data_IF_727164231590
#
_entry.id   IF_727164231590
#
_cell.length_a   1.000
_cell.length_b   1.000
_cell.length_c   1.000
_cell.angle_alpha   90.00
_cell.angle_beta   90.00
_cell.angle_gamma   90.00
#
_symmetry.space_group_name_H-M   'P 1'
#
loop_
_entity.id
_entity.type
_entity.pdbx_description
1 polymer ?
#
# COMPACT_ATOMS: atom_id res chain seq x y z
N UNK A 1 0.71 9.10 18.94
CA UNK A 1 1.11 10.25 18.48
C UNK A 1 2.52 11.11 19.80
N UNK A 2 3.20 11.77 18.99
CA UNK A 2 4.51 12.65 19.85
C UNK A 2 4.48 13.94 19.20
N UNK A 3 4.61 15.06 20.29
CA UNK A 3 5.37 16.23 20.00
C UNK A 3 5.72 17.31 20.76
N UNK A 4 5.15 18.35 20.51
CA UNK A 4 5.27 19.38 21.33
C UNK A 4 4.12 20.27 21.81
N UNK A 5 3.96 20.94 23.13
CA UNK A 5 2.78 21.57 23.05
C UNK A 5 3.19 22.49 24.61
N UNK A 6 2.95 23.84 23.86
CA UNK A 6 3.87 25.06 24.88
C UNK A 6 2.91 25.04 25.93
N UNK A 7 3.23 25.50 27.08
CA UNK A 7 2.65 25.87 28.04
C UNK A 7 2.71 27.11 28.66
N UNK A 8 1.19 27.86 28.73
CA UNK A 8 1.44 28.88 29.91
C UNK A 8 1.29 30.47 29.02
N UNK A 9 1.19 30.32 27.43
CA UNK A 9 1.10 31.59 26.67
C UNK A 9 -0.65 31.54 26.76
N UNK A 10 -0.76 33.06 26.10
CA UNK A 10 -2.08 33.49 25.94
C UNK A 10 -2.51 32.95 24.24
N UNK A 11 -2.86 31.95 24.58
CA UNK A 11 -3.48 31.81 23.21
C UNK A 11 -5.13 32.15 22.67
N UNK A 12 -5.17 32.76 21.56
CA UNK A 12 -6.79 32.90 21.08
C UNK A 12 -6.69 32.49 19.02
N UNK A 13 -7.89 32.38 18.76
CA UNK A 13 -8.35 32.00 17.53
C UNK A 13 -7.32 30.34 17.18
N UNK A 14 -8.27 29.92 15.82
CA UNK A 14 -7.51 28.71 15.22
C UNK A 14 -6.61 29.01 13.61
N UNK A 15 -5.97 29.79 13.88
CA UNK A 15 -4.70 30.02 13.35
C UNK A 15 -3.26 28.84 13.30
N UNK A 16 -3.59 27.95 12.00
CA UNK A 16 -2.88 26.97 12.29
C UNK A 16 -1.53 27.26 12.26
N UNK A 17 -0.88 28.84 11.93
CA UNK A 17 0.75 28.83 11.90
C UNK A 17 0.50 29.54 13.60
N UNK A 18 -0.10 29.75 14.34
CA UNK A 18 0.05 29.90 16.05
C UNK A 18 0.19 28.42 16.73
N UNK A 19 -0.17 27.51 16.22
CA UNK A 19 0.16 26.12 16.33
C UNK A 19 1.44 25.70 16.16
N UNK A 20 2.03 25.64 15.04
CA UNK A 20 3.93 25.43 14.44
C UNK A 20 4.13 26.43 15.20
N UNK A 21 4.18 27.88 15.79
CA UNK A 21 4.55 28.88 15.95
C UNK A 21 4.97 28.12 17.73
N UNK A 22 3.99 27.82 18.51
CA UNK A 22 3.89 27.50 20.13
C UNK A 22 4.55 25.73 20.01
N UNK A 23 4.27 24.99 18.98
CA UNK A 23 5.31 23.53 18.90
C UNK A 23 6.81 23.84 19.12
N UNK A 24 7.31 25.13 18.23
CA UNK A 24 8.77 25.20 17.82
C UNK A 24 9.42 25.77 19.04
N UNK A 25 8.09 26.59 20.32
CA UNK A 25 9.42 27.15 21.52
C UNK A 25 8.86 26.34 22.38
N UNK A 26 8.11 25.18 22.08
CA UNK A 26 7.65 23.72 23.62
C UNK A 26 8.80 22.95 23.29
N UNK A 27 9.21 23.22 21.96
CA UNK A 27 10.56 22.26 21.66
C UNK A 27 11.39 22.67 22.08
N UNK A 28 11.76 24.07 21.91
CA UNK A 28 13.39 24.57 22.68
C UNK A 28 13.36 24.33 23.88
N UNK A 29 12.15 24.43 24.56
CA UNK A 29 11.81 24.39 26.27
C UNK A 29 11.75 23.38 26.71
N UNK A 30 11.83 22.13 25.61
CA UNK A 30 11.83 20.33 26.07
C UNK A 30 10.28 19.83 26.45
N UNK A 31 9.02 20.74 26.22
CA UNK A 31 7.72 20.51 26.38
C UNK A 31 7.24 19.00 25.44
N UNK A 32 7.50 17.91 25.87
CA UNK A 32 7.08 17.19 25.44
C UNK A 32 5.54 16.46 25.52
N UNK A 33 4.74 15.67 24.72
CA UNK A 33 3.39 15.46 24.53
C UNK A 33 3.61 14.16 24.12
N UNK A 34 3.07 13.30 24.38
CA UNK A 34 2.71 12.12 23.78
C UNK A 34 1.47 11.37 23.97
N UNK A 35 0.63 10.41 23.17
CA UNK A 35 -0.36 9.33 23.67
C UNK A 35 -0.32 8.38 22.73
N UNK A 36 -0.72 7.39 24.02
CA UNK A 36 -1.88 5.84 22.82
C UNK A 36 -3.43 5.81 23.85
N UNK A 37 -4.03 6.17 22.41
CA UNK A 37 -5.13 6.19 22.40
C UNK A 37 -5.83 5.10 21.83
N UNK A 38 -7.05 4.51 22.28
CA UNK A 38 -7.99 3.16 21.56
C UNK A 38 -9.09 3.95 21.34
N UNK A 39 -9.53 4.04 19.86
CA UNK A 39 -10.97 4.44 19.66
C UNK A 39 -11.35 3.21 19.54
N UNK A 40 -12.84 3.22 19.87
CA UNK A 40 -13.88 2.06 19.54
C UNK A 40 -15.48 2.68 19.38
N UNK A 41 -16.03 2.20 18.17
CA UNK A 41 -17.41 2.22 17.92
C UNK A 41 -18.25 0.82 18.08
N UNK A 42 -18.96 1.08 18.73
CA UNK A 42 -20.23 0.07 19.61
C UNK A 42 -20.78 -0.39 18.46
N UNK A 43 -20.84 0.45 17.15
CA UNK A 43 -22.00 0.47 16.49
C UNK A 43 -21.25 1.51 14.36
N UNK A 44 -20.46 0.50 13.94
CA UNK A 44 -19.89 1.18 12.80
C UNK A 44 -20.57 1.04 11.86
N UNK A 45 -22.06 0.46 11.36
CA UNK A 45 -22.80 0.88 10.64
C UNK A 45 -23.62 2.08 10.61
N UNK A 46 -23.70 2.55 12.07
CA UNK A 46 -24.31 3.98 12.49
C UNK A 46 -23.11 4.85 12.14
N UNK A 47 -22.10 4.72 12.98
CA UNK A 47 -20.60 5.52 12.50
C UNK A 47 -20.19 5.91 11.13
N UNK A 48 -20.43 5.13 10.42
CA UNK A 48 -20.01 5.26 8.60
C UNK A 48 -21.67 5.84 7.88
N UNK A 49 -23.07 5.71 8.52
CA UNK A 49 -24.05 6.93 8.19
C UNK A 49 -24.03 8.04 8.69
N UNK A 50 -23.40 8.21 9.51
CA UNK A 50 -23.19 9.79 10.25
C UNK A 50 -22.07 9.79 10.93
N UNK A 51 -21.67 10.48 10.05
CA UNK A 51 -19.76 10.85 10.46
C UNK A 51 -19.71 11.64 11.46
N UNK A 52 -20.86 12.22 11.90
CA UNK A 52 -20.89 13.32 13.48
C UNK A 52 -21.26 12.38 14.34
N UNK A 53 -21.61 11.10 14.15
CA UNK A 53 -21.58 10.06 15.47
C UNK A 53 -20.25 9.94 15.63
N UNK A 54 -20.57 10.26 17.55
CA UNK A 54 -19.18 9.74 18.22
C UNK A 54 -18.87 8.72 18.44
N UNK A 55 -17.47 8.24 18.14
CA UNK A 55 -16.74 7.19 18.52
C UNK A 55 -16.09 7.67 20.52
N UNK A 56 -15.81 6.14 20.98
CA UNK A 56 -15.17 6.71 22.44
C UNK A 56 -13.74 6.24 22.15
N UNK A 57 -13.21 6.90 23.35
CA UNK A 57 -11.44 7.58 23.40
C UNK A 57 -11.40 7.05 25.13
N UNK A 58 -9.98 6.17 24.82
CA UNK A 58 -9.61 5.71 26.10
C UNK A 58 -7.70 5.52 25.61
N UNK A 59 -7.46 5.90 26.79
CA UNK A 59 -5.50 5.85 26.86
C UNK A 59 -5.05 6.52 27.76
N UNK A 60 -3.91 7.01 27.41
CA UNK A 60 -3.04 7.30 28.28
C UNK A 60 -2.44 8.66 27.69
N UNK A 61 -1.88 9.77 28.43
CA UNK A 61 -0.87 10.97 27.83
C UNK A 61 -0.06 11.14 28.67
N UNK A 62 1.30 11.16 27.79
CA UNK A 62 2.27 11.66 28.61
C UNK A 62 3.11 13.06 28.49
N UNK A 63 3.01 13.67 29.32
CA UNK A 63 3.25 15.41 29.34
C UNK A 63 3.74 15.08 30.58
N UNK A 64 4.76 15.29 30.77
CA UNK A 64 6.15 15.62 32.09
C UNK A 64 5.91 16.98 32.43
N UNK A 65 5.96 18.07 31.23
CA UNK A 65 5.47 20.04 31.94
C UNK A 65 3.92 19.57 32.64
N UNK A 66 2.94 18.52 32.41
CA UNK A 66 2.16 18.58 32.85
C UNK A 66 1.84 18.08 34.49
N UNK A 67 2.62 17.19 34.60
CA UNK A 67 2.51 15.62 35.27
C UNK A 67 3.58 14.86 34.95
N UNK A 68 4.40 14.68 36.27
CA UNK A 68 5.48 14.08 36.08
C UNK A 68 5.10 12.51 35.89
N UNK A 69 3.52 11.53 36.18
CA UNK A 69 3.40 10.72 35.74
C UNK A 69 2.10 10.50 34.21
N UNK A 70 2.38 9.85 33.92
CA UNK A 70 1.28 9.76 32.79
C UNK A 70 -0.56 9.98 33.30
N UNK A 71 -1.06 10.75 32.52
CA UNK A 71 -2.04 11.34 32.64
C UNK A 71 -3.58 10.14 31.88
N UNK A 72 -4.48 10.24 33.12
CA UNK A 72 -5.32 9.14 32.33
C UNK A 72 -6.73 9.27 31.11
N UNK A 73 -7.02 9.42 30.11
CA UNK A 73 -8.08 9.94 29.36
C UNK A 73 -9.06 9.07 30.45
N UNK A 74 -10.15 9.97 30.08
CA UNK A 74 -11.48 9.64 30.39
C UNK A 74 -12.29 10.91 29.17
N UNK A 75 -13.72 10.45 29.27
CA UNK A 75 -14.62 11.08 28.62
C UNK A 75 -14.42 11.05 27.19
N UNK A 76 -13.50 10.11 26.67
CA UNK A 76 -12.92 10.41 25.13
C UNK A 76 -14.15 10.54 24.05
N UNK A 77 -13.86 11.39 23.25
CA UNK A 77 -15.17 11.37 22.18
C UNK A 77 -13.74 11.60 20.92
N UNK A 78 -14.01 10.53 19.81
CA UNK A 78 -13.57 10.91 18.20
C UNK A 78 -14.62 10.81 17.32
N UNK A 79 -14.78 12.18 16.75
CA UNK A 79 -16.09 12.42 15.65
C UNK A 79 -15.08 13.21 14.20
N UNK A 80 -15.80 12.46 12.86
CA UNK A 80 -15.08 12.77 11.47
C UNK A 80 -16.53 13.82 10.81
N UNK A 81 -15.84 15.15 11.19
CA UNK A 81 -16.86 16.20 11.12
C UNK A 81 -16.56 16.82 9.35
N UNK A 82 -17.29 16.52 8.76
CA UNK A 82 -17.53 16.93 6.79
C UNK A 82 -17.54 18.65 6.68
N UNK A 83 -17.97 19.19 7.46
CA UNK A 83 -18.59 20.56 7.67
C UNK A 83 -18.04 21.78 8.50
N UNK A 84 -16.81 22.21 8.58
CA UNK A 84 -16.36 23.45 9.06
C UNK A 84 -16.68 24.92 8.40
N UNK A 85 -17.22 25.73 8.72
CA UNK A 85 -17.84 26.88 8.26
C UNK A 85 -16.54 27.97 7.94
N UNK A 86 -15.25 27.76 8.42
CA UNK A 86 -14.06 28.37 8.19
C UNK A 86 -13.24 27.36 7.47
N UNK A 87 -12.87 25.79 6.81
CA UNK A 87 -12.33 25.52 6.42
C UNK A 87 -13.24 24.32 4.99
N UNK A 88 -13.36 25.29 3.57
CA UNK A 88 -14.17 24.22 2.94
C UNK A 88 -13.69 23.64 2.37
N UNK A 89 -14.36 22.12 2.16
CA UNK A 89 -13.80 21.19 1.37
C UNK A 89 -12.49 20.20 2.50
N UNK A 90 -12.79 20.32 3.97
CA UNK A 90 -11.44 19.67 4.51
C UNK A 90 -12.69 18.76 5.62
N UNK A 91 -12.16 17.20 5.86
CA UNK A 91 -12.73 16.22 6.38
C UNK A 91 -12.04 16.80 7.78
N UNK A 92 -12.76 17.03 9.09
CA UNK A 92 -11.41 17.56 10.48
C UNK A 92 -12.11 15.97 11.32
N UNK A 93 -11.02 15.22 11.57
CA UNK A 93 -10.86 14.15 12.61
C UNK A 93 -10.62 15.04 13.88
N UNK A 94 -11.22 15.33 15.10
CA UNK A 94 -11.72 15.91 16.26
C UNK A 94 -11.32 14.76 17.49
N UNK A 95 -10.30 14.95 17.85
CA UNK A 95 -10.18 14.08 19.23
C UNK A 95 -10.33 15.50 20.50
N UNK A 96 -11.65 15.01 21.32
CA UNK A 96 -11.78 16.18 22.70
C UNK A 96 -11.86 14.55 23.46
N UNK A 97 -11.11 15.14 24.43
CA UNK A 97 -11.02 14.36 25.60
C UNK A 97 -10.45 15.21 27.33
N UNK A 98 -10.69 14.10 28.62
CA UNK A 98 -10.76 15.01 29.61
C UNK A 98 -9.11 14.05 30.17
N UNK A 99 -8.08 14.88 30.39
CA UNK A 99 -6.98 14.37 31.19
C UNK A 99 -7.07 14.84 32.58
N UNK A 100 -6.91 13.61 33.39
CA UNK A 100 -6.47 13.52 34.67
C UNK A 100 -5.41 13.35 34.96
N UNK A 101 -4.49 14.42 36.09
CA UNK A 101 -3.46 13.53 36.74
C UNK A 101 -3.96 12.85 38.18
N UNK A 102 -3.19 12.05 38.65
CA UNK A 102 -3.34 11.20 40.10
C UNK A 102 -3.02 12.38 41.16
N UNK A 103 -3.23 13.83 41.26
CA UNK A 103 -3.18 14.52 42.03
C UNK A 103 -4.21 15.30 41.66
N UNK A 104 -5.46 14.76 40.93
CA UNK A 104 -6.78 15.38 40.59
C UNK A 104 -6.79 16.57 39.81
N UNK A 105 -5.73 16.99 39.61
CA UNK A 105 -5.98 18.32 38.17
C UNK A 105 -6.38 17.63 37.07
N UNK A 106 -6.80 18.70 35.87
CA UNK A 106 -7.44 17.65 35.24
C UNK A 106 -7.56 19.23 34.26
N UNK A 107 -7.38 18.98 32.47
CA UNK A 107 -7.17 19.30 31.50
C UNK A 107 -8.27 18.83 30.79
N UNK A 108 -8.78 19.60 29.41
CA UNK A 108 -9.51 19.36 28.56
C UNK A 108 -8.74 19.03 26.99
N UNK A 109 -8.76 17.78 26.56
CA UNK A 109 -7.73 18.34 25.66
C UNK A 109 -8.78 17.94 23.96
N UNK A 110 -8.60 19.13 23.31
CA UNK A 110 -8.50 19.05 22.02
C UNK A 110 -7.91 19.06 21.26
N UNK A 111 -7.83 17.97 20.29
CA UNK A 111 -6.83 17.77 18.60
C UNK A 111 -7.63 17.87 17.77
N UNK A 112 -7.12 18.72 16.38
CA UNK A 112 -7.82 18.38 15.12
C UNK A 112 -7.20 18.11 14.16
N UNK A 113 -7.14 16.66 13.18
CA UNK A 113 -6.98 16.71 12.06
C UNK A 113 -7.59 17.55 10.56
N UNK A 114 -7.16 18.34 9.91
CA UNK A 114 -7.83 19.00 8.71
C UNK A 114 -6.94 18.27 7.55
N UNK A 115 -7.75 17.08 7.25
CA UNK A 115 -7.73 16.40 6.21
C UNK A 115 -8.11 16.84 4.94
N UNK A 116 -7.38 17.80 3.48
CA UNK A 116 -7.70 18.01 2.66
C UNK A 116 -8.01 16.61 1.55
N UNK A 117 -8.79 17.29 0.68
CA UNK A 117 -9.28 15.77 -0.33
C UNK A 117 -8.69 16.02 -1.90
N UNK A 118 -7.12 16.38 -1.44
CA UNK A 118 -6.51 16.75 -2.57
C UNK A 118 -5.42 15.77 -2.53
N UNK A 119 -5.42 15.15 -4.17
CA UNK A 119 -4.50 14.20 -4.42
C UNK A 119 -2.98 14.64 -4.33
N UNK A 120 -2.34 14.41 -3.23
CA UNK A 120 -1.19 14.88 -3.49
C UNK A 120 0.36 14.52 -2.14
N UNK A 121 1.38 14.61 -2.47
CA UNK A 121 2.07 14.63 -0.83
C UNK A 121 1.65 15.55 0.47
N UNK A 122 0.64 16.39 -0.11
CA UNK A 122 -0.04 17.44 1.20
C UNK A 122 -0.84 16.53 1.96
N UNK A 123 -1.61 15.64 1.59
CA UNK A 123 -2.29 14.15 2.01
C UNK A 123 -2.07 13.62 3.45
N UNK A 124 -0.31 13.09 3.12
CA UNK A 124 0.12 12.50 4.06
C UNK A 124 0.36 13.97 5.73
N UNK A 125 0.98 14.75 5.27
CA UNK A 125 1.30 15.73 6.02
C UNK A 125 -0.04 16.06 6.80
N UNK A 126 -1.19 15.95 6.25
CA UNK A 126 -2.53 16.24 6.72
C UNK A 126 -3.19 15.05 7.41
N UNK A 127 -2.88 13.75 7.19
CA UNK A 127 -3.32 13.02 7.96
C UNK A 127 -2.00 12.37 8.79
N UNK A 128 -1.06 12.95 9.26
CA UNK A 128 0.16 12.38 10.18
C UNK A 128 0.16 13.62 11.27
N UNK A 129 -0.48 15.37 11.08
CA UNK A 129 -0.48 16.66 12.06
C UNK A 129 -1.55 16.17 12.89
N UNK A 130 -1.46 16.56 13.95
CA UNK A 130 -3.10 17.09 15.32
C UNK A 130 -2.73 18.42 15.42
N UNK A 131 -3.14 19.10 15.56
CA UNK A 131 -3.23 20.29 15.90
C UNK A 131 -4.13 20.62 17.96
N UNK A 132 -3.17 20.49 18.77
CA UNK A 132 -3.91 20.39 19.79
C UNK A 132 -4.04 21.65 20.55
N UNK A 133 -5.10 21.85 20.99
CA UNK A 133 -4.91 22.70 23.06
C UNK A 133 -5.37 22.56 23.72
N UNK A 134 -4.81 22.42 24.60
CA UNK A 134 -5.13 21.97 26.10
C UNK A 134 -6.16 23.36 27.00
N UNK A 135 -6.91 22.88 27.69
CA UNK A 135 -7.54 24.03 28.28
C UNK A 135 -8.06 23.58 29.53
N UNK A 136 -7.83 24.59 30.77
CA UNK A 136 -8.65 24.64 32.00
C UNK A 136 -9.54 25.25 32.64
N UNK A 137 -10.50 25.04 33.14
CA UNK A 137 -11.57 25.64 34.14
C UNK A 137 -10.56 26.36 35.30
N UNK A 138 -10.74 27.46 35.03
CA UNK A 138 -10.58 28.54 35.78
C UNK A 138 -11.22 28.97 36.88
N UNK A 139 -11.27 29.46 38.60
CA UNK A 139 -12.04 29.41 39.54
C UNK A 139 -13.28 30.50 39.19
N UNK A 140 -13.79 31.11 38.23
CA UNK A 140 -15.04 31.58 37.61
C UNK A 140 -15.53 30.20 36.76
N UNK A 141 -15.00 29.07 36.45
CA UNK A 141 -15.78 28.26 35.67
C UNK A 141 -15.20 28.53 33.94
N UNK A 142 -14.84 29.59 33.68
CA UNK A 142 -14.21 29.54 32.12
C UNK A 142 -13.45 28.89 32.04
N UNK A 143 -13.21 28.57 30.45
CA UNK A 143 -12.34 27.72 29.98
C UNK A 143 -11.52 27.94 29.42
N UNK A 144 -10.02 28.03 29.91
CA UNK A 144 -8.55 28.93 29.36
C UNK A 144 -8.30 28.22 28.55
N UNK A 145 -7.37 28.04 27.52
CA UNK A 145 -6.45 27.56 26.38
C UNK A 145 -5.20 27.63 27.53
N UNK A 146 -4.70 26.80 28.07
CA UNK A 146 -3.20 26.64 29.16
C UNK A 146 -2.19 25.99 28.20
N UNK A 147 -2.51 25.21 27.23
CA UNK A 147 -0.98 24.71 26.30
C UNK A 147 -1.58 24.75 24.61
N UNK A 148 -1.09 25.16 23.90
CA UNK A 148 -1.43 24.53 22.56
C UNK A 148 0.37 24.42 21.45
N UNK A 149 0.03 22.82 20.66
CA UNK A 149 1.04 22.67 19.93
C UNK A 149 0.78 22.10 18.74
N UNK A 150 1.35 21.15 18.49
CA UNK A 150 1.68 20.43 17.30
C UNK A 150 1.92 18.65 17.49
N UNK A 151 1.58 17.83 17.55
CA UNK A 151 2.20 16.59 17.26
C UNK A 151 1.72 15.75 16.15
N UNK A 152 2.82 14.88 16.18
CA UNK A 152 3.12 14.33 14.29
C UNK A 152 3.21 12.62 14.56
N UNK A 153 2.44 11.78 14.02
CA UNK A 153 3.04 10.86 13.62
C UNK A 153 3.79 10.10 12.75
N UNK A 154 4.89 9.57 12.84
CA UNK A 154 5.88 8.92 11.44
C UNK A 154 5.14 8.15 10.75
N UNK A 155 5.53 8.02 9.19
CA UNK A 155 4.96 7.15 8.57
C UNK A 155 4.86 5.88 9.51
N UNK A 156 5.73 5.34 9.65
CA UNK A 156 6.35 4.33 10.21
C UNK A 156 4.92 3.82 10.96
N UNK A 157 4.91 4.92 12.15
CA UNK A 157 4.03 4.44 13.65
C UNK A 157 2.96 4.68 12.74
N UNK A 158 2.21 4.86 12.06
CA UNK A 158 1.29 5.13 11.28
C UNK A 158 0.80 3.90 10.45
N UNK A 159 1.44 3.04 9.48
CA UNK A 159 1.44 1.79 8.98
C UNK A 159 1.32 0.86 10.34
N UNK A 160 2.16 0.95 11.34
CA UNK A 160 1.59 -0.01 12.60
C UNK A 160 0.58 0.08 13.02
N UNK A 161 0.06 1.19 13.27
CA UNK A 161 -1.74 1.87 13.60
C UNK A 161 -2.14 0.90 12.93
N UNK A 162 -2.38 0.98 11.49
CA UNK A 162 -3.08 0.70 10.32
C UNK A 162 -2.77 -1.08 10.98
N UNK A 163 -2.16 -1.95 11.47
CA UNK A 163 -2.46 -2.91 11.88
C UNK A 163 -3.22 -3.73 13.18
N UNK A 164 -3.21 -2.20 14.01
CA UNK A 164 -4.08 -2.18 15.07
C UNK A 164 -5.71 -2.21 14.87
N UNK A 165 -6.25 -2.20 13.65
CA UNK A 165 -8.01 -2.51 13.77
C UNK A 165 -8.02 -3.04 13.97
N UNK A 166 -9.17 -3.82 15.00
CA UNK A 166 -9.65 -5.07 15.52
C UNK A 166 -11.32 -4.76 15.17
N UNK A 167 -11.82 -5.95 14.71
CA UNK A 167 -13.32 -6.03 14.66
C UNK A 167 -13.85 -6.77 15.89
N UNK A 168 -14.29 -6.43 16.69
CA UNK A 168 -15.05 -7.60 17.70
C UNK A 168 -16.60 -7.80 17.89
N UNK A 169 -17.22 -8.82 17.85
CA UNK A 169 -18.46 -8.98 17.77
C UNK A 169 -19.16 -9.28 16.72
N UNK A 170 -18.53 -9.90 15.56
CA UNK A 170 -18.79 -10.25 14.14
C UNK A 170 -19.18 -11.81 14.38
N UNK A 171 -20.85 -11.71 13.72
CA UNK A 171 -20.62 -13.36 13.00
C UNK A 171 -19.82 -14.15 12.59
N UNK A 172 -18.92 -13.71 11.66
CA UNK A 172 -17.43 -14.27 10.90
C UNK A 172 -16.15 -13.28 10.81
N UNK A 173 -15.28 -14.05 10.43
CA UNK A 173 -14.48 -13.34 9.94
C UNK A 173 -14.41 -12.71 8.55
N UNK A 174 -15.36 -12.62 7.87
CA UNK A 174 -15.60 -11.84 6.57
C UNK A 174 -16.43 -10.83 6.81
N UNK A 175 -17.31 -10.98 7.64
CA UNK A 175 -18.14 -9.54 8.36
C UNK A 175 -16.82 -8.58 9.30
N UNK A 176 -16.21 -9.15 10.15
CA UNK A 176 -15.16 -8.74 10.39
C UNK A 176 -13.71 -8.01 9.74
N UNK A 177 -13.55 -8.83 8.59
CA UNK A 177 -12.66 -7.50 7.42
C UNK A 177 -13.59 -6.75 6.72
N UNK A 178 -14.70 -6.99 6.24
CA UNK A 178 -15.50 -6.14 5.58
C UNK A 178 -15.84 -4.84 6.89
N UNK A 179 -16.09 -4.98 7.84
CA UNK A 179 -16.21 -4.07 9.00
C UNK A 179 -14.59 -2.97 9.12
N UNK A 180 -13.73 -3.79 9.10
CA UNK A 180 -12.14 -3.60 8.94
C UNK A 180 -12.16 -2.67 7.96
N UNK A 181 -12.52 -3.22 6.63
CA UNK A 181 -11.74 -2.43 5.23
C UNK A 181 -13.09 -0.82 5.43
N UNK A 182 -14.18 -1.06 5.48
CA UNK A 182 -15.69 -0.39 5.49
C UNK A 182 -14.49 1.43 6.49
N UNK A 183 -14.41 0.87 7.82
CA UNK A 183 -13.92 1.36 8.69
C UNK A 183 -12.32 2.15 8.20
N UNK A 184 -11.77 1.36 7.76
CA UNK A 184 -10.25 1.66 7.29
C UNK A 184 -10.15 3.02 6.03
N UNK A 185 -11.40 2.58 5.66
CA UNK A 185 -11.55 3.40 4.27
C UNK A 185 -12.50 5.12 4.83
N UNK A 186 -13.12 4.54 5.58
CA UNK A 186 -13.93 6.03 6.60
C UNK A 186 -12.73 6.33 6.56
N UNK A 187 -12.25 5.97 8.13
CA UNK A 187 -11.03 6.76 9.07
C UNK A 187 -9.91 7.13 8.21
N UNK A 188 -9.67 6.81 6.70
CA UNK A 188 -7.92 7.21 5.96
C UNK A 188 -8.52 7.56 4.67
N UNK A 189 -9.50 7.41 4.30
CA UNK A 189 -9.68 7.92 2.51
C UNK A 189 -9.18 6.75 2.16
N UNK A 190 -8.44 7.83 0.91
CA UNK A 190 -7.61 7.08 0.00
C UNK A 190 -6.13 6.68 0.16
N UNK A 191 -5.89 7.12 1.60
CA UNK A 191 -4.52 6.39 2.39
C UNK A 191 -4.89 4.51 2.51
N UNK A 192 -6.13 4.29 2.27
CA UNK A 192 -6.65 3.31 2.84
C UNK A 192 -6.48 2.47 1.60
N UNK A 193 -6.69 2.85 0.92
CA UNK A 193 -6.40 2.39 -0.47
C UNK A 193 -5.27 1.76 -0.89
N UNK A 194 -3.92 2.87 -0.69
CA UNK A 194 -2.29 2.77 -0.44
C UNK A 194 -1.95 1.87 0.65
N UNK A 195 -2.37 1.12 2.17
CA UNK A 195 -1.63 0.32 2.96
C UNK A 195 -2.69 -1.09 3.10
N UNK A 196 -4.27 -0.64 2.64
CA UNK A 196 -5.14 -1.44 2.84
C UNK A 196 -4.99 -2.82 1.41
N UNK A 197 -5.11 -2.03 0.40
CA UNK A 197 -4.43 -3.12 -0.54
C UNK A 197 -3.06 -4.03 -0.26
N UNK A 198 -2.60 -4.17 0.89
CA UNK A 198 -1.58 -5.38 1.80
C UNK A 198 -2.86 -6.06 2.18
N UNK A 199 -3.75 -5.86 2.45
CA UNK A 199 -4.97 -6.44 3.49
C UNK A 199 -5.90 -6.98 2.16
N UNK A 200 -6.43 -6.19 1.50
CA UNK A 200 -7.69 -6.01 0.44
C UNK A 200 -7.15 -6.52 -1.06
N UNK A 201 -7.10 -7.35 -1.42
CA UNK A 201 -7.26 -7.84 -2.87
C UNK A 201 -7.31 -9.57 -2.86
N UNK A 202 -8.04 -9.33 -3.90
CA UNK A 202 -9.35 -10.71 -4.15
C UNK A 202 -8.09 -11.75 -5.02
N UNK A 203 -7.95 -12.59 -4.21
CA UNK A 203 -7.39 -13.97 -4.13
C UNK A 203 -8.11 -14.83 -4.78
N UNK A 204 -7.43 -15.46 -5.83
CA UNK A 204 -8.22 -16.46 -6.49
C UNK A 204 -8.50 -17.48 -5.44
N UNK A 205 -9.09 -17.96 -4.57
CA UNK A 205 -10.51 -17.90 -4.46
C UNK A 205 -10.44 -19.65 -3.84
N UNK A 206 -10.17 -19.85 -2.42
CA UNK A 206 -11.32 -20.43 -1.17
C UNK A 206 -11.35 -18.87 -0.57
N UNK A 207 -12.45 -18.20 -1.29
CA UNK A 207 -12.91 -16.96 -0.36
C UNK A 207 -13.54 -17.36 1.14
N UNK A 208 -13.12 -18.26 1.98
CA UNK A 208 -13.50 -18.44 3.21
C UNK A 208 -11.80 -18.38 4.21
N UNK A 209 -11.01 -18.34 3.21
CA UNK A 209 -9.44 -18.71 3.70
C UNK A 209 -8.90 -17.67 4.65
N UNK A 210 -8.37 -17.87 5.69
CA UNK A 210 -7.92 -16.57 6.52
C UNK A 210 -6.53 -15.97 5.35
N UNK A 211 -6.92 -14.33 5.39
CA UNK A 211 -5.50 -13.90 4.60
C UNK A 211 -4.10 -13.94 5.49
N UNK A 212 -3.14 -14.82 5.16
CA UNK A 212 -1.97 -15.56 5.45
C UNK A 212 -1.51 -14.41 6.23
N UNK A 213 -0.82 -14.43 7.43
CA UNK A 213 0.33 -13.57 8.51
C UNK A 213 1.35 -13.51 7.77
N UNK A 214 1.38 -12.30 6.82
CA UNK A 214 2.74 -12.18 5.95
C UNK A 214 3.72 -11.58 7.04
N UNK A 215 5.26 -12.05 7.03
CA UNK A 215 6.12 -11.45 7.76
C UNK A 215 7.07 -10.26 7.33
N UNK A 216 7.59 -9.39 8.72
CA UNK A 216 8.13 -8.35 7.82
C UNK A 216 9.01 -8.33 6.90
N UNK A 217 9.46 -7.38 5.98
CA UNK A 217 10.59 -7.31 5.05
C UNK A 217 11.60 -7.04 5.83
N UNK A 218 12.52 -7.09 5.88
CA UNK A 218 14.10 -6.75 6.46
C UNK A 218 14.28 -5.22 5.38
N UNK A 219 13.73 -4.70 5.18
CA UNK A 219 13.84 -3.30 4.35
C UNK A 219 12.97 -2.33 5.71
N UNK A 220 13.67 -0.79 5.29
CA UNK A 220 12.50 0.33 5.52
C UNK A 220 11.12 0.68 5.18
N UNK A 221 10.62 1.30 5.79
CA UNK A 221 8.98 1.32 5.07
C UNK A 221 8.87 1.71 3.68
N UNK A 222 8.24 1.07 3.24
CA UNK A 222 7.92 1.56 0.86
C UNK A 222 7.71 2.84 1.15
N UNK A 223 8.31 3.71 -0.06
CA UNK A 223 8.30 4.51 -0.35
C UNK A 223 6.94 4.78 -1.69
N UNK A 224 5.57 4.99 -1.94
CA UNK A 224 4.90 5.29 -2.93
C UNK A 224 4.69 6.35 -3.70
N UNK A 225 5.06 6.09 -4.82
CA UNK A 225 5.06 7.28 -6.11
C UNK A 225 4.14 6.87 -6.99
N UNK A 226 3.34 7.25 -7.44
CA UNK A 226 2.31 6.82 -8.47
C UNK A 226 2.67 8.20 -9.68
N UNK A 227 2.61 8.10 -10.61
CA UNK A 227 3.24 8.69 -11.56
C UNK A 227 2.39 8.67 -12.96
N UNK A 228 1.69 9.79 -13.81
CA UNK A 228 0.88 9.38 -14.81
C UNK A 228 1.80 9.57 -16.07
N UNK A 229 1.71 8.65 -17.42
CA UNK A 229 2.36 8.63 -18.33
C UNK A 229 2.25 9.59 -19.51
N UNK A 230 3.10 9.73 -20.38
CA UNK A 230 2.61 10.69 -21.57
C UNK A 230 0.71 10.01 -22.17
N UNK A 231 0.69 9.13 -22.15
CA UNK A 231 -0.65 8.16 -23.19
C UNK A 231 -1.61 8.65 -21.02
N UNK A 232 -1.65 8.85 -20.33
CA UNK A 232 -2.47 9.05 -19.26
C UNK A 232 -2.60 8.11 -18.55
N UNK A 233 -2.06 6.78 -18.37
CA UNK A 233 -2.03 5.55 -17.38
C UNK A 233 -1.07 5.76 -16.05
N UNK A 234 -2.22 5.85 -15.56
CA UNK A 234 -1.46 5.94 -13.69
C UNK A 234 -0.54 4.66 -13.63
N UNK A 235 0.85 4.67 -13.29
CA UNK A 235 2.11 3.75 -12.91
C UNK A 235 1.97 4.18 -11.23
N UNK A 236 2.77 2.72 -10.72
CA UNK A 236 2.92 3.39 -9.35
C UNK A 236 4.69 2.69 -9.50
N UNK A 237 5.24 3.42 -8.95
CA UNK A 237 6.86 3.03 -8.33
C UNK A 237 7.10 2.66 -6.70
N UNK A 238 7.35 2.00 -6.03
CA UNK A 238 7.54 1.19 -5.00
C UNK A 238 9.51 1.65 -4.42
N UNK A 239 9.67 2.57 -3.72
CA UNK A 239 10.79 2.55 -3.08
C UNK A 239 11.49 1.89 -2.05
N UNK A 240 12.46 1.38 -1.62
CA UNK A 240 12.96 0.64 -0.42
C UNK A 240 14.54 1.52 -0.40
N UNK A 241 14.81 2.64 0.04
CA UNK A 241 16.34 3.62 0.72
C UNK A 241 17.20 2.50 1.46
N UNK A 242 17.92 1.97 0.91
CA UNK A 242 18.65 1.05 1.65
C UNK A 242 19.86 1.62 1.58
N UNK A 243 20.65 2.46 0.92
CA UNK A 243 22.04 3.18 0.71
C UNK A 243 21.69 4.13 0.05
N UNK A 244 23.20 4.55 -0.52
CA UNK A 244 23.72 5.68 -1.07
C UNK A 244 24.55 5.28 -2.61
N UNK A 245 24.37 3.65 -2.65
CA UNK A 245 24.89 2.84 -3.90
C UNK A 245 24.23 3.45 -5.48
N UNK A 246 22.93 4.21 -4.99
CA UNK A 246 22.37 4.70 -6.33
C UNK A 246 21.26 3.83 -6.71
N UNK A 247 20.83 4.51 -7.89
CA UNK A 247 18.85 3.44 -8.03
C UNK A 247 19.46 2.12 -8.56
N UNK A 248 18.85 1.25 -8.01
CA UNK A 248 18.40 -0.48 -8.60
C UNK A 248 16.91 -0.51 -8.96
N UNK A 249 16.22 -0.67 -10.30
CA UNK A 249 14.72 -0.35 -10.97
C UNK A 249 14.48 -2.09 -10.95
N UNK A 250 13.70 -2.26 -10.25
CA UNK A 250 13.41 -3.54 -10.81
C UNK A 250 12.12 -3.89 -11.50
N UNK A 251 12.10 -4.56 -12.37
CA UNK A 251 10.95 -4.75 -13.44
C UNK A 251 10.31 -6.19 -13.86
N UNK A 252 9.25 -6.26 -13.29
CA UNK A 252 8.53 -7.76 -13.04
C UNK A 252 7.82 -8.42 -14.61
N UNK A 253 7.78 -9.11 -14.34
CA UNK A 253 7.05 -10.00 -15.67
C UNK A 253 5.54 -9.91 -16.23
N UNK A 254 4.71 -10.47 -17.30
CA UNK A 254 3.47 -10.52 -17.08
C UNK A 254 2.92 -11.39 -16.50
N UNK A 255 1.89 -10.71 -16.34
CA UNK A 255 0.76 -12.09 -15.23
C UNK A 255 1.19 -11.89 -13.67
N UNK A 256 1.88 -11.09 -13.28
CA UNK A 256 2.74 -10.62 -11.73
C UNK A 256 2.36 -9.28 -11.87
N UNK A 257 3.48 -8.88 -10.45
CA UNK A 257 3.54 -7.70 -10.58
C UNK A 257 5.17 -7.51 -9.51
N UNK A 258 5.59 -6.15 -9.22
CA UNK A 258 6.74 -6.17 -8.70
C UNK A 258 6.75 -7.12 -6.81
N UNK A 259 5.79 -7.46 -6.84
CA UNK A 259 5.90 -8.50 -5.18
C UNK A 259 6.68 -9.64 -5.49
N UNK A 260 6.72 -9.92 -6.69
CA UNK A 260 7.99 -11.02 -6.76
C UNK A 260 9.03 -10.77 -6.61
N UNK A 261 9.25 -9.83 -6.16
CA UNK A 261 10.94 -9.18 -5.66
C UNK A 261 10.84 -9.08 -4.28
N UNK A 262 9.12 -8.78 -3.68
CA UNK A 262 9.40 -9.05 -1.87
C UNK A 262 8.40 -10.22 -1.23
N UNK A 263 8.22 -10.68 -1.94
CA UNK A 263 8.17 -12.44 -1.17
C UNK A 263 8.37 -12.68 -0.10
N UNK A 264 7.51 -12.82 1.24
CA UNK A 264 8.27 -13.30 2.51
C UNK A 264 8.13 -14.45 2.77
N UNK A 265 7.91 -15.35 2.25
CA UNK A 265 7.57 -16.89 2.09
C UNK A 265 9.07 -17.90 1.87
N UNK A 266 10.19 -16.98 1.78
CA UNK A 266 12.05 -17.45 1.71
C UNK A 266 12.51 -16.01 2.67
N UNK A 267 13.57 -16.83 3.37
CA UNK A 267 14.68 -16.13 4.37
C UNK A 267 14.81 -14.86 3.80
N UNK A 268 15.20 -14.76 2.71
CA UNK A 268 15.97 -13.14 2.08
C UNK A 268 15.51 -13.59 0.62
N UNK A 269 14.60 -11.90 0.28
CA UNK A 269 14.44 -11.84 -1.15
C UNK A 269 15.27 -10.78 -1.95
N UNK A 270 14.77 -10.47 -3.04
CA UNK A 270 15.80 -9.67 -3.52
C UNK A 270 15.82 -8.04 -3.32
N UNK A 271 14.90 -7.49 -2.93
CA UNK A 271 14.96 -6.22 -2.25
C UNK A 271 15.65 -6.19 -1.03
N UNK A 272 15.17 -7.45 -0.29
CA UNK A 272 15.70 -7.00 1.13
C UNK A 272 17.23 -7.11 1.04
N UNK A 273 17.55 -8.04 0.43
CA UNK A 273 19.29 -8.98 -0.13
C UNK A 273 19.83 -7.28 -0.73
N UNK A 274 19.33 -6.64 -2.03
CA UNK A 274 19.77 -5.20 -2.61
C UNK A 274 19.67 -3.86 -1.20
N UNK A 275 18.67 -4.10 -0.30
CA UNK A 275 18.34 -2.94 1.02
C UNK A 275 19.61 -3.06 1.80
N UNK A 276 19.68 -4.45 2.81
CA UNK A 276 20.47 -4.51 3.10
C UNK A 276 22.16 -4.54 2.00
N UNK A 277 22.64 -4.45 1.12
CA UNK A 277 23.79 -3.69 0.34
C UNK A 277 23.63 -2.45 0.01
N UNK A 278 22.88 -1.65 0.86
CA UNK A 278 22.99 -0.14 0.87
C UNK A 278 22.83 0.65 -0.93
N UNK A 279 21.59 -0.24 -1.00
CA UNK A 279 21.21 0.05 -2.66
C UNK A 279 19.89 0.95 -2.42
N UNK A 280 19.76 1.76 -3.20
CA UNK A 280 18.52 2.62 -3.30
C UNK A 280 17.61 1.54 -4.19
N UNK A 281 16.67 0.63 -4.16
CA UNK A 281 15.67 0.30 -4.73
C UNK A 281 14.28 0.52 -5.15
N UNK A 282 14.18 0.43 -6.11
CA UNK A 282 13.13 0.77 -6.89
C UNK A 282 12.72 0.19 -7.47
N UNK A 283 11.19 -0.12 -7.33
CA UNK A 283 10.45 -1.92 -7.56
C UNK A 283 9.16 -0.70 -8.67
N UNK A 284 9.47 -1.02 -10.36
CA UNK A 284 8.05 -0.30 -11.57
C UNK A 284 7.17 -1.27 -11.82
N UNK A 285 5.58 -1.02 -11.25
CA UNK A 285 4.25 -1.61 -11.63
C UNK A 285 4.63 -0.74 -12.96
N UNK A 286 4.24 -1.34 -13.68
CA UNK A 286 3.90 -1.08 -15.81
C UNK A 286 2.82 -0.81 -15.85
N UNK A 287 2.14 -1.01 -17.07
CA UNK A 287 0.72 -1.25 -16.94
C UNK A 287 0.57 -2.55 -17.05
N UNK A 288 1.19 -3.49 -17.33
CA UNK A 288 1.23 -4.82 -17.38
C UNK A 288 1.20 -5.46 -16.16
N UNK A 289 1.55 -4.87 -15.11
CA UNK A 289 1.54 -5.37 -13.33
C UNK A 289 -0.12 -5.72 -12.93
N UNK A 290 -0.25 -7.13 -12.62
CA UNK A 290 -1.69 -7.16 -11.58
C UNK A 290 -1.64 -6.43 -10.60
N UNK A 291 -0.45 -5.15 -10.15
CA UNK A 291 -1.27 -4.03 -9.27
C UNK A 291 -1.61 -2.96 -9.93
N UNK A 292 -1.64 -2.66 -11.18
CA UNK A 292 -2.05 -1.59 -11.69
C UNK A 292 -3.29 -1.94 -12.56
N UNK A 293 -4.49 -0.98 -12.53
CA UNK A 293 -5.58 -1.20 -13.70
C UNK A 293 -5.59 -0.85 -14.49
N UNK A 294 -4.70 -0.59 -15.01
CA UNK A 294 -4.19 -0.60 -16.48
C UNK A 294 -3.64 -2.09 -17.18
N UNK A 295 -3.86 -3.03 -16.02
CA UNK A 295 -3.78 -4.44 -16.56
C UNK A 295 -4.97 -5.42 -16.99
N UNK A 296 -5.89 -4.48 -16.24
CA UNK A 296 -7.82 -5.03 -17.40
C UNK A 296 -8.11 -4.75 -18.54
N UNK A 297 -6.81 -3.68 -19.00
CA UNK A 297 -7.00 -3.35 -20.20
C UNK A 297 -6.08 -3.08 -21.51
N UNK A 298 -6.76 -3.41 -22.90
CA UNK A 298 -5.91 -3.74 -23.92
C UNK A 298 -4.83 -3.13 -24.19
N UNK A 299 -3.48 -3.76 -24.24
CA UNK A 299 -2.29 -2.72 -24.89
C UNK A 299 -1.61 -3.81 -25.56
N UNK A 300 -0.13 -3.29 -25.50
CA UNK A 300 0.78 -4.34 -26.43
C UNK A 300 2.33 -3.67 -25.49
N UNK A 301 2.86 -4.29 -26.45
CA UNK A 301 4.71 -4.54 -25.57
C UNK A 301 5.14 -2.90 -26.44
N UNK A 302 4.61 -2.99 -27.58
CA UNK A 302 5.09 -1.29 -28.56
C UNK A 302 5.11 -0.36 -27.70
N UNK A 303 3.89 0.10 -27.12
CA UNK A 303 3.65 1.21 -25.93
C UNK A 303 4.29 1.06 -25.09
N UNK A 304 4.62 -0.32 -24.12
CA UNK A 304 5.28 -0.43 -22.80
C UNK A 304 6.69 0.17 -23.40
N UNK A 305 7.14 -0.48 -24.19
CA UNK A 305 8.56 0.17 -24.42
C UNK A 305 9.18 1.41 -24.88
N UNK A 306 8.17 1.85 -25.36
CA UNK A 306 8.07 3.58 -26.03
C UNK A 306 7.51 4.36 -24.79
N UNK A 307 6.26 3.84 -23.92
CA UNK A 307 6.33 5.10 -22.67
C UNK A 307 6.57 4.48 -21.36
N UNK A 308 6.17 3.22 -21.06
CA UNK A 308 6.20 2.94 -19.04
C UNK A 308 7.27 3.05 -18.95
N UNK A 309 8.66 1.88 -19.53
CA UNK A 309 10.10 1.80 -19.10
C UNK A 309 10.96 3.25 -19.48
N UNK A 310 10.56 3.91 -20.16
CA UNK A 310 11.12 4.79 -20.46
C UNK A 310 11.11 6.07 -19.84
N UNK A 311 9.75 6.29 -19.49
CA UNK A 311 9.09 7.11 -18.52
C UNK A 311 9.44 7.11 -16.85
N UNK A 312 8.96 5.25 -16.51
CA UNK A 312 9.51 5.19 -15.28
C UNK A 312 10.90 5.68 -14.69
N UNK A 313 11.33 4.92 -15.40
CA UNK A 313 13.38 5.72 -15.11
C UNK A 313 13.55 6.82 -15.07
N UNK A 314 12.84 7.32 -15.76
CA UNK A 314 12.96 8.96 -15.95
C UNK A 314 12.48 9.79 -14.38
N UNK A 315 11.69 8.74 -14.32
CA UNK A 315 10.67 9.66 -12.92
C UNK A 315 11.41 8.99 -11.67
N UNK A 316 12.01 7.59 -11.94
CA UNK A 316 13.22 7.27 -10.78
C UNK A 316 14.35 7.99 -10.78
N UNK A 317 14.75 8.67 -11.59
CA UNK A 317 16.09 9.73 -11.94
C UNK A 317 15.59 11.15 -11.13
N UNK A 318 14.43 11.67 -11.62
CA UNK A 318 13.51 12.89 -11.10
C UNK A 318 13.96 12.71 -9.77
N UNK A 319 13.32 11.33 -9.03
CA UNK A 319 12.56 11.48 -7.54
C UNK A 319 14.24 11.07 -6.89
N UNK A 320 14.68 10.01 -7.39
CA UNK A 320 15.86 9.81 -6.40
C UNK A 320 17.56 11.25 -6.94
N UNK A 321 17.34 12.04 -7.80
CA UNK A 321 18.31 13.28 -8.05
C UNK A 321 19.29 12.11 -9.09
N UNK A 322 19.44 10.87 -8.76
CA UNK A 322 20.56 10.06 -9.71
C UNK A 322 20.73 10.73 -10.92
N UNK A 323 21.85 10.65 -11.89
CA UNK A 323 21.98 11.03 -13.11
C UNK A 323 21.47 9.57 -14.07
N UNK A 324 21.45 8.18 -13.47
CA UNK A 324 21.56 7.33 -14.41
C UNK A 324 21.05 6.38 -13.13
N UNK A 325 20.40 5.03 -13.71
CA UNK A 325 19.40 4.01 -12.61
C UNK A 325 20.64 2.39 -13.83
N UNK A 326 20.82 1.95 -12.54
CA UNK A 326 20.57 0.04 -13.32
C UNK A 326 19.00 -0.77 -13.02
N UNK A 327 18.74 -1.00 -13.65
CA UNK A 327 17.91 -2.52 -13.74
C UNK A 327 18.32 -3.39 -13.72
N UNK A 328 17.47 -4.33 -12.90
CA UNK A 328 16.92 -5.62 -13.18
C UNK A 328 15.50 -5.98 -13.93
N UNK A 329 15.54 -6.75 -15.28
CA UNK A 329 14.30 -6.99 -15.84
C UNK A 329 14.18 -8.18 -15.63
N UNK A 330 12.92 -8.64 -15.74
CA UNK A 330 12.55 -10.04 -15.87
C UNK A 330 11.30 -10.60 -16.86
N UNK A 331 11.58 -11.57 -17.57
CA UNK A 331 10.29 -12.05 -18.71
C UNK A 331 9.73 -11.18 -19.48
N UNK A 332 9.01 -10.77 -19.61
CA UNK A 332 7.81 -10.05 -20.14
C UNK A 332 8.94 -8.09 -20.49
N UNK A 333 9.12 -8.34 -19.18
CA UNK A 333 9.62 -6.83 -18.46
C UNK A 333 11.15 -6.82 -19.26
N UNK A 334 11.45 -7.79 -19.21
CA UNK A 334 12.80 -8.02 -20.07
C UNK A 334 12.82 -7.76 -22.14
N UNK A 335 11.89 -8.46 -22.09
CA UNK A 335 11.30 -7.94 -23.75
C UNK A 335 11.17 -6.29 -24.04
N UNK A 336 10.30 -6.15 -22.82
CA UNK A 336 10.23 -4.25 -22.89
C UNK A 336 11.07 -3.52 -22.51
N UNK A 337 11.87 -3.86 -22.20
CA UNK A 337 13.65 -3.29 -22.08
C UNK A 337 14.32 -3.08 -23.10
N UNK A 338 14.32 -4.45 -23.43
CA UNK A 338 15.09 -4.74 -24.82
C UNK A 338 14.40 -4.02 -26.47
N UNK A 339 13.28 -3.51 -25.98
CA UNK A 339 12.82 -2.78 -27.11
C UNK A 339 12.64 -1.54 -26.79
N UNK A 340 12.65 -1.25 -25.60
CA UNK A 340 13.02 0.21 -25.26
C UNK A 340 14.17 0.60 -25.46
N UNK A 341 15.45 -0.02 -25.10
CA UNK A 341 16.40 0.38 -25.31
C UNK A 341 17.22 0.58 -27.09
N UNK A 342 16.62 -0.41 -27.58
CA UNK A 342 17.05 -0.80 -28.93
C UNK A 342 16.10 0.57 -29.91
N UNK A 343 14.81 0.68 -29.47
CA UNK A 343 14.16 2.00 -29.98
C UNK A 343 15.09 3.24 -30.15
N UNK A 344 16.11 3.49 -28.63
CA UNK A 344 16.47 4.57 -28.46
C UNK A 344 16.16 5.40 -27.68
N UNK A 345 14.82 4.81 -26.91
CA UNK A 345 13.66 5.80 -25.68
C UNK A 345 14.10 5.61 -24.56
N UNK A 346 15.05 4.57 -24.38
CA UNK A 346 15.35 4.67 -23.25
C UNK A 346 16.89 5.21 -22.87
N UNK A 347 16.76 6.16 -22.37
CA UNK A 347 18.03 6.60 -21.39
C UNK A 347 18.13 6.51 -19.93
N UNK A 348 19.35 6.99 -19.73
CA UNK A 348 19.64 6.95 -17.95
C UNK A 348 19.89 5.87 -17.32
N UNK A 349 20.10 5.01 -18.16
CA UNK A 349 20.07 2.87 -17.72
C UNK A 349 21.62 3.19 -17.99
N UNK A 350 23.02 2.44 -17.16
CA UNK A 350 23.89 2.52 -16.90
C UNK A 350 24.24 0.94 -17.03
N UNK A 351 23.67 0.17 -16.66
CA UNK A 351 23.79 -1.33 -16.36
C UNK A 351 22.30 -2.14 -16.13
N UNK A 352 22.00 -3.47 -16.51
CA UNK A 352 20.95 -3.85 -16.73
C UNK A 352 21.46 -5.80 -16.41
N UNK A 353 20.30 -6.20 -15.48
CA UNK A 353 20.61 -7.78 -15.18
C UNK A 353 19.20 -8.08 -16.31
N UNK A 354 19.16 -9.38 -16.80
CA UNK A 354 18.03 -9.69 -17.74
C UNK A 354 17.92 -11.00 -17.52
N UNK A 355 16.83 -11.03 -17.10
CA UNK A 355 15.96 -12.78 -16.72
C UNK A 355 15.24 -13.57 -17.55
N UNK A 356 15.50 -13.89 -18.16
CA UNK A 356 14.36 -15.11 -19.12
C UNK A 356 13.83 -14.85 -20.24
N UNK A 357 14.42 -13.72 -20.22
CA UNK A 357 13.84 -13.30 -21.92
C UNK A 357 15.07 -12.72 -22.93
N UNK A 358 15.73 -12.62 -24.14
CA UNK A 358 16.41 -12.06 -24.77
C UNK A 358 15.66 -11.32 -25.89
N UNK A 359 16.68 -10.67 -26.25
CA UNK A 359 16.18 -9.55 -27.44
C UNK A 359 15.36 -10.40 -28.72
N UNK A 360 16.17 -11.41 -28.76
CA UNK A 360 15.68 -12.85 -29.83
C UNK A 360 14.33 -13.59 -29.38
N UNK A 361 13.28 -13.09 -29.50
CA UNK A 361 12.29 -14.33 -29.09
C UNK A 361 11.98 -15.31 -30.28
N UNK A 362 12.32 -16.53 -30.41
CA UNK A 362 11.90 -17.01 -31.35
C UNK A 362 11.13 -17.90 -30.57
N UNK A 363 9.70 -18.07 -31.07
CA UNK A 363 8.69 -18.92 -30.82
C UNK A 363 9.11 -20.45 -31.52
N UNK A 364 8.85 -21.58 -30.45
CA UNK A 364 8.78 -22.97 -31.27
C UNK A 364 7.84 -23.09 -32.04
N UNK A 365 7.89 -23.88 -33.07
CA UNK A 365 6.92 -24.60 -33.77
C UNK A 365 5.95 -24.63 -33.85
N UNK A 366 5.10 -24.93 -32.79
CA UNK A 366 3.97 -25.12 -31.95
C UNK A 366 3.48 -23.86 -31.70
N UNK A 367 4.03 -22.81 -31.19
CA UNK A 367 3.87 -21.39 -31.09
C UNK A 367 3.66 -20.35 -32.28
N UNK A 368 4.68 -21.13 -33.14
CA UNK A 368 4.43 -20.64 -34.87
C UNK A 368 3.14 -20.93 -35.43
N UNK A 369 2.78 -22.11 -35.26
CA UNK A 369 0.84 -22.82 -35.79
C UNK A 369 0.38 -22.50 -34.89
N UNK A 370 -0.06 -22.48 -33.67
CA UNK A 370 -0.79 -21.73 -33.03
C UNK A 370 -1.45 -20.27 -33.72
N UNK A 371 -0.10 -19.73 -33.55
CA UNK A 371 -0.42 -18.18 -33.86
C UNK A 371 -0.67 -17.91 -35.44
N UNK A 372 -0.44 -18.44 -36.34
CA UNK A 372 -0.92 -19.05 -37.66
C UNK A 372 -2.71 -19.33 -37.79
N UNK A 373 -2.86 -19.97 -36.97
CA UNK A 373 -4.45 -20.39 -37.25
C UNK A 373 -5.14 -19.41 -36.43
N UNK A 374 -4.81 -18.36 -36.03
CA UNK A 374 -4.98 -17.15 -35.60
C UNK A 374 -6.40 -17.86 -34.08
N UNK A 375 -5.99 -18.28 -33.59
CA UNK A 375 -6.63 -19.50 -32.28
C UNK A 375 -7.00 -18.24 -31.28
N UNK A 376 -6.60 -17.10 -31.33
CA UNK A 376 -7.04 -15.94 -30.59
C UNK A 376 -8.78 -15.38 -30.98
N UNK A 377 -8.55 -15.41 -32.40
CA UNK A 377 -9.77 -14.75 -33.22
C UNK A 377 -10.77 -15.77 -33.17
N UNK A 378 -10.21 -17.18 -33.15
CA UNK A 378 -11.15 -18.22 -33.09
C UNK A 378 -12.15 -18.51 -31.59
N UNK A 379 -11.17 -17.97 -31.00
CA UNK A 379 -11.82 -17.88 -29.22
C UNK A 379 -13.01 -17.18 -28.96
N UNK A 380 -12.38 -15.73 -29.21
CA UNK A 380 -13.58 -14.61 -29.20
C UNK A 380 -14.89 -14.71 -30.29
N UNK A 381 -14.85 -15.63 -31.67
CA UNK A 381 -15.76 -15.63 -32.01
C UNK A 381 -16.79 -16.86 -31.66
N UNK A 382 -16.24 -17.40 -30.35
CA UNK A 382 -16.82 -18.37 -29.41
C UNK A 382 -16.83 -17.92 -28.31
N UNK A 383 -16.99 -16.50 -28.22
CA UNK A 383 -17.21 -15.74 -27.12
C UNK A 383 -16.66 -15.99 -25.95
N UNK A 384 -15.29 -16.34 -25.97
CA UNK A 384 -14.20 -16.06 -24.66
C UNK A 384 -13.38 -15.37 -24.58
N UNK A 385 -14.01 -13.91 -24.14
CA UNK A 385 -13.02 -12.41 -24.32
C UNK A 385 -11.87 -12.53 -23.16
N UNK A 386 -11.79 -13.54 -22.36
CA UNK A 386 -10.86 -13.42 -21.38
C UNK A 386 -9.56 -14.73 -21.42
N UNK A 387 -8.70 -15.14 -21.35
CA UNK A 387 -8.10 -16.33 -20.56
C UNK A 387 -7.69 -15.99 -19.39
N UNK A 388 -7.99 -15.77 -18.19
CA UNK A 388 -7.54 -15.77 -16.94
C UNK A 388 -7.50 -16.94 -15.73
N UNK A 389 -6.01 -16.64 -15.15
CA UNK A 389 -5.69 -17.45 -13.95
C UNK A 389 -6.37 -17.59 -13.03
N UNK A 390 -8.09 -17.05 -13.37
CA UNK A 390 -8.78 -17.57 -11.58
C UNK A 390 -9.93 -18.41 -11.57
N UNK A 391 -9.91 -19.09 -10.26
CA UNK A 391 -11.02 -20.16 -10.23
C UNK A 391 -12.38 -19.14 -9.56
N UNK A 392 -13.03 -19.37 -9.77
CA UNK A 392 -14.73 -19.00 -9.67
C UNK A 392 -15.37 -19.91 -9.31
N UNK A 393 -16.06 -20.45 -8.33
CA UNK A 393 -17.03 -21.31 -7.89
C UNK A 393 -17.74 -22.17 -8.75
N UNK A 394 -18.00 -22.22 -9.87
CA UNK A 394 -18.64 -22.72 -11.04
C UNK A 394 -17.39 -23.70 -11.68
N UNK A 395 -16.25 -23.54 -11.33
CA UNK A 395 -15.09 -24.21 -11.99
C UNK A 395 -15.15 -25.75 -12.03
N UNK A 396 -16.33 -26.55 -12.23
CA UNK A 396 -16.09 -28.51 -12.41
C UNK A 396 -15.65 -28.71 -13.58
N UNK A 397 -16.22 -27.88 -14.61
CA UNK A 397 -15.85 -28.15 -16.25
C UNK A 397 -14.85 -27.43 -16.58
N UNK A 398 -14.24 -26.14 -16.22
CA UNK A 398 -12.99 -25.62 -16.83
C UNK A 398 -12.03 -26.28 -16.23
N UNK A 399 -11.87 -26.61 -14.65
CA UNK A 399 -10.94 -27.35 -14.30
C UNK A 399 -10.42 -28.70 -14.80
N UNK A 400 -11.73 -29.63 -15.11
CA UNK A 400 -11.75 -30.67 -16.39
C UNK A 400 -10.87 -30.44 -17.38
N UNK A 401 -11.34 -29.58 -17.88
CA UNK A 401 -10.44 -29.07 -18.89
C UNK A 401 -9.14 -28.59 -19.34
N UNK A 402 -8.51 -27.84 -17.82
CA UNK A 402 -7.00 -27.70 -17.44
C UNK A 402 -6.73 -29.11 -17.51
N UNK A 403 -6.81 -29.86 -16.38
CA UNK A 403 -6.39 -31.26 -16.11
C UNK A 403 -6.06 -31.81 -17.03
N UNK A 404 -6.73 -31.93 -17.91
CA UNK A 404 -7.25 -32.35 -19.13
C UNK A 404 -6.36 -32.13 -20.34
N UNK A 405 -6.16 -30.94 -20.33
CA UNK A 405 -5.22 -30.37 -21.52
C UNK A 405 -3.68 -30.28 -20.77
N UNK A 406 -3.13 -30.49 -19.49
CA UNK A 406 -2.55 -30.61 -18.83
C UNK A 406 -1.50 -32.33 -18.66
N UNK A 407 -2.43 -32.60 -19.07
CA UNK A 407 -2.35 -34.54 -19.25
C UNK A 407 -1.78 -34.45 -20.49
N UNK A 408 -1.45 -34.07 -21.54
CA UNK A 408 -0.83 -33.24 -22.66
C UNK A 408 0.06 -33.08 -22.70
N UNK A 409 0.60 -31.56 -22.02
CA UNK A 409 2.13 -31.07 -21.97
C UNK A 409 2.85 -32.17 -20.97
N UNK A 410 3.83 -32.40 -21.83
CA UNK A 410 5.05 -33.40 -21.29
C UNK A 410 5.56 -32.52 -19.88
N UNK A 411 4.88 -33.19 -19.14
CA UNK A 411 5.69 -32.30 -17.58
C UNK A 411 6.35 -33.49 -17.11
N UNK A 412 7.95 -33.72 -16.54
CA UNK A 412 8.77 -34.36 -15.48
C UNK A 412 8.14 -34.61 -14.60
N UNK A 413 8.45 -36.01 -14.09
CA UNK A 413 7.97 -36.50 -12.92
C UNK A 413 7.65 -35.89 -11.78
N UNK A 414 8.55 -34.90 -11.32
CA UNK A 414 9.25 -33.90 -10.36
C UNK A 414 7.94 -32.70 -10.34
N UNK A 415 7.25 -32.17 -11.44
CA UNK A 415 6.63 -30.99 -11.56
C UNK A 415 5.71 -31.58 -11.70
N UNK A 416 4.76 -32.69 -10.79
CA UNK A 416 3.36 -32.74 -10.57
C UNK A 416 3.35 -32.84 -8.98
N UNK A 417 2.18 -31.48 -9.23
CA UNK A 417 1.45 -31.45 -7.96
C UNK A 417 0.15 -31.28 -7.59
N UNK A 418 -0.73 -31.28 -6.70
CA UNK A 418 -1.85 -30.91 -6.66
C UNK A 418 -2.64 -29.57 -6.67
N UNK A 419 -1.78 -28.25 -6.38
CA UNK A 419 -2.52 -26.87 -6.78
C UNK A 419 -2.83 -26.65 -7.87
N UNK A 420 -3.85 -26.55 -8.11
CA UNK A 420 -5.02 -25.68 -9.13
C UNK A 420 -4.37 -24.87 -9.45
N UNK A 421 -3.81 -23.77 -8.56
CA UNK A 421 -3.30 -22.72 -8.81
C UNK A 421 -1.86 -22.97 -9.89
N UNK A 422 -1.17 -23.64 -9.33
CA UNK A 422 0.36 -23.71 -10.00
C UNK A 422 -0.34 -24.91 -11.39
N UNK A 423 -1.56 -25.86 -11.48
CA UNK A 423 -1.92 -25.95 -12.90
C UNK A 423 -2.27 -25.31 -13.78
N UNK A 424 -2.96 -23.83 -13.37
CA UNK A 424 -3.34 -23.09 -14.12
C UNK A 424 -1.79 -22.13 -14.29
N UNK A 425 -1.31 -21.66 -14.13
CA UNK A 425 0.02 -20.55 -13.70
C UNK A 425 0.94 -21.59 -15.08
N UNK A 426 0.96 -22.82 -15.13
CA UNK A 426 1.78 -23.61 -15.78
C UNK A 426 0.56 -23.66 -17.36
N UNK A 427 -0.29 -23.92 -17.38
CA UNK A 427 -1.44 -23.86 -18.41
C UNK A 427 -1.49 -22.45 -19.73
N UNK A 428 -1.18 -21.65 -18.98
CA UNK A 428 -1.36 -20.01 -19.49
C UNK A 428 0.01 -19.86 -19.75
N UNK A 429 1.16 -19.87 -18.99
CA UNK A 429 2.19 -19.38 -19.10
C UNK A 429 3.71 -20.28 -19.01
N UNK A 430 2.76 -21.79 -19.43
CA UNK A 430 4.47 -23.10 -19.36
C UNK A 430 4.60 -22.86 -17.80
N UNK A 431 5.86 -23.99 -18.12
CA UNK A 431 6.87 -24.60 -16.95
C UNK A 431 7.15 -22.89 -16.58
N UNK A 432 6.96 -22.58 -15.36
CA UNK A 432 7.61 -21.06 -15.27
C UNK A 432 8.64 -21.39 -14.01
N UNK A 433 8.55 -22.57 -13.43
CA UNK A 433 9.92 -22.87 -11.98
C UNK A 433 9.35 -24.06 -11.83
N UNK A 434 11.19 -24.57 -11.46
CA UNK A 434 11.35 -26.14 -10.64
C UNK A 434 10.41 -26.22 -9.54
N UNK A 435 9.55 -27.39 -9.06
CA UNK A 435 9.46 -27.45 -7.48
C UNK A 435 9.68 -27.80 -6.55
N UNK A 436 11.15 -28.33 -6.95
CA UNK A 436 12.21 -28.88 -5.93
C UNK A 436 13.48 -27.20 -5.81
N UNK A 437 12.79 -26.21 -6.55
CA UNK A 437 13.53 -25.05 -5.74
C UNK A 437 12.41 -23.80 -5.52
N UNK A 438 11.44 -24.53 -5.58
CA UNK A 438 10.18 -23.80 -4.45
C UNK A 438 10.01 -24.33 -3.03
N UNK A 439 10.54 -23.14 -2.44
CA UNK A 439 9.66 -23.34 -0.64
C UNK A 439 8.47 -23.78 -0.44
N UNK A 440 7.99 -24.72 0.09
CA UNK A 440 6.25 -25.24 0.15
C UNK A 440 5.58 -24.09 0.16
N UNK A 441 5.70 -23.04 1.14
CA UNK A 441 5.20 -22.02 1.35
C UNK A 441 4.93 -21.18 0.28
N UNK A 442 5.65 -20.42 -0.43
CA UNK A 442 6.00 -20.02 -1.96
C UNK A 442 4.81 -20.87 -2.87
N UNK A 443 5.03 -22.00 -2.61
CA UNK A 443 4.06 -23.04 -3.70
C UNK A 443 2.96 -22.76 -3.25
N UNK A 444 2.57 -22.51 -1.89
CA UNK A 444 0.82 -22.53 -1.37
C UNK A 444 0.61 -21.27 -1.58
N UNK A 445 1.20 -20.33 -1.81
CA UNK A 445 1.07 -18.42 -1.89
C UNK A 445 0.94 -18.48 -3.56
N UNK A 446 0.81 -18.81 -4.10
CA UNK A 446 1.40 -18.78 -6.11
C UNK A 446 -0.26 -17.77 -6.45
N UNK A 447 -0.71 -18.14 -6.08
CA UNK A 447 -2.04 -17.29 -5.96
C UNK A 447 -1.90 -16.07 -5.44
N UNK A 448 -0.89 -15.50 -4.41
CA UNK A 448 -1.03 -14.12 -4.13
C UNK A 448 0.01 -13.25 -5.56
N UNK A 449 0.78 -14.15 -6.29
CA UNK A 449 1.73 -13.51 -6.77
C UNK A 449 1.07 -13.21 -8.37
N UNK A 450 0.14 -14.20 -9.06
CA UNK A 450 -0.23 -14.44 -10.25
C UNK A 450 -1.41 -13.95 -10.32
N UNK A 451 -1.76 -12.89 -11.37
CA UNK A 451 -3.26 -12.78 -11.74
C UNK A 451 -3.77 -12.41 -13.10
N UNK A 452 -4.35 -11.35 -13.39
CA UNK A 452 -4.97 -11.40 -14.92
C UNK A 452 -3.57 -10.26 -15.79
N UNK A 453 -2.96 -10.99 -16.57
CA UNK A 453 -2.51 -10.06 -17.47
C UNK A 453 -3.45 -9.93 -19.15
N UNK A 454 -4.17 -8.52 -19.56
CA UNK A 454 -4.64 -8.00 -20.88
C UNK A 454 -3.36 -7.69 -21.73
N UNK A 455 -2.62 -9.05 -22.95
CA UNK A 455 -1.55 -8.44 -24.07
C UNK A 455 -1.79 -8.78 -24.83
N UNK A 456 -2.13 -8.51 -25.85
CA UNK A 456 -2.57 -8.94 -27.32
C UNK A 456 -1.73 -8.79 -28.56
#
# INVERSE_FOLDING_TARGET
>A
LAGWVGLGGSYSGSDLQSYKDAAGDARTAGEELAFILTLRSDDIDATLADPAKRMSLAGTVEAPALSPTPLHVSDGRFSLLSQDQQHLETTNMIYEMTLTADDGRRWQFRGVKYVHDDFGPDLWSDTTTLYVDLSQEDETGASKIVGRGVLRISLADFAKQVRTIEATNTSSRLEALHAQVRFGRFFMGSLFDSYGNIFARPTAFDPTAEPRKRRPLRAGPPQIHYFHTSDGEELCLTRYQGGDKGPVVLVHGLGVSSGIYTVDTIDTNLVEYLFAHGYDVWLLDFRASIEMPASSKQSNLDVMAAIDIPEGVAEVRRLSGAPTVQMVVHCVGSTVFYMAMLSGKLEGVRAAVTSQATPHIDGTTFVKLKSGLHLPSFLESLGIETLTAYTDTDANWIDRLYNRALTLYPTEFEERCHSASCHRITFMYSLLYEHDQLTVATHETLHELFGVASVT
#
